data_IF_535336074900
#
_entry.id   IF_535336074900
#
_cell.length_a   1.000
_cell.length_b   1.000
_cell.length_c   1.000
_cell.angle_alpha   90.00
_cell.angle_beta   90.00
_cell.angle_gamma   90.00
#
_symmetry.space_group_name_H-M   'P 1'
#
loop_
_entity.id
_entity.type
_entity.pdbx_description
1 polymer ?
#
# COMPACT_ATOMS: atom_id res chain seq x y z
N UNK A 1 -31.14 -36.51 -33.88
CA UNK A 1 -31.35 -36.64 -32.91
C UNK A 1 -30.38 -37.04 -31.73
N UNK A 2 -29.70 -36.40 -30.59
CA UNK A 2 -30.10 -34.88 -30.86
C UNK A 2 -28.73 -34.44 -30.45
N UNK A 3 -28.33 -32.95 -30.83
CA UNK A 3 -27.44 -32.19 -30.93
C UNK A 3 -27.52 -31.21 -29.13
N UNK A 4 -26.11 -31.26 -28.33
CA UNK A 4 -26.38 -30.39 -27.66
C UNK A 4 -25.24 -29.20 -27.51
N UNK A 5 -25.52 -27.98 -27.86
CA UNK A 5 -24.52 -27.09 -28.24
C UNK A 5 -24.04 -26.47 -27.02
N UNK A 6 -22.74 -26.54 -26.82
CA UNK A 6 -21.53 -25.58 -25.89
C UNK A 6 -22.09 -23.90 -25.47
N UNK A 7 -23.02 -23.32 -24.42
CA UNK A 7 -23.36 -21.97 -24.63
C UNK A 7 -22.55 -21.21 -23.31
N UNK A 8 -21.26 -21.03 -23.67
CA UNK A 8 -20.40 -19.48 -22.94
C UNK A 8 -21.00 -18.56 -23.01
N UNK A 9 -21.20 -17.73 -21.40
CA UNK A 9 -22.19 -16.77 -21.17
C UNK A 9 -20.85 -15.93 -21.00
N UNK A 10 -20.55 -14.71 -21.99
CA UNK A 10 -19.64 -13.85 -22.05
C UNK A 10 -20.63 -12.73 -21.11
N UNK A 11 -20.25 -12.21 -19.66
CA UNK A 11 -20.67 -10.95 -19.16
C UNK A 11 -20.54 -10.08 -20.18
N UNK A 12 -21.49 -9.08 -20.44
CA UNK A 12 -21.04 -7.68 -21.06
C UNK A 12 -20.88 -6.58 -20.23
N UNK A 13 -19.58 -5.99 -19.93
CA UNK A 13 -18.81 -4.94 -19.51
C UNK A 13 -19.66 -3.42 -19.64
N UNK A 14 -20.76 -3.00 -19.24
CA UNK A 14 -21.41 -1.82 -19.08
C UNK A 14 -21.65 -0.77 -18.51
N UNK A 15 -20.09 -0.23 -19.12
CA UNK A 15 -19.44 1.45 -18.74
C UNK A 15 -20.37 2.41 -18.76
N UNK A 16 -20.76 3.12 -17.90
CA UNK A 16 -21.46 4.16 -17.78
C UNK A 16 -21.19 5.65 -16.69
N UNK A 17 -19.90 6.05 -16.71
CA UNK A 17 -19.44 6.91 -16.16
C UNK A 17 -19.79 7.99 -16.29
N UNK A 18 -21.31 8.78 -16.00
CA UNK A 18 -21.55 10.24 -15.59
C UNK A 18 -20.99 10.51 -14.53
N UNK A 19 -20.23 11.50 -14.94
CA UNK A 19 -19.80 12.37 -13.61
C UNK A 19 -20.48 13.66 -13.55
N UNK A 20 -21.19 13.87 -12.55
CA UNK A 20 -22.13 14.89 -12.26
C UNK A 20 -21.25 14.99 -10.52
N UNK A 21 -20.76 16.48 -10.62
CA UNK A 21 -20.41 16.96 -9.45
C UNK A 21 -21.85 17.49 -8.71
N UNK A 22 -22.03 17.35 -7.33
CA UNK A 22 -22.71 17.91 -6.75
C UNK A 22 -22.78 19.51 -6.58
N UNK A 23 -23.53 20.35 -6.56
CA UNK A 23 -23.45 22.01 -6.14
C UNK A 23 -24.23 21.86 -4.70
N UNK A 24 -23.14 22.00 -3.85
CA UNK A 24 -23.66 22.93 -2.35
C UNK A 24 -25.00 22.55 -1.69
N UNK A 25 -25.40 21.22 -1.12
CA UNK A 25 -25.94 20.72 -0.37
C UNK A 25 -25.91 20.10 0.87
N UNK A 26 -26.74 20.15 1.78
CA UNK A 26 -26.67 20.16 3.68
C UNK A 26 -26.18 18.63 3.77
N UNK A 27 -25.24 18.48 4.57
CA UNK A 27 -24.74 17.11 5.13
C UNK A 27 -24.94 16.07 4.99
N UNK A 28 -26.79 15.53 5.33
CA UNK A 28 -27.39 14.56 5.34
C UNK A 28 -27.63 14.02 4.00
N UNK A 29 -27.30 14.92 2.86
CA UNK A 29 -27.82 14.12 1.12
C UNK A 29 -26.30 14.18 0.83
N UNK A 30 -25.44 14.15 1.24
CA UNK A 30 -24.08 13.27 0.77
C UNK A 30 -23.74 12.16 1.05
N UNK A 31 -23.96 11.58 1.74
CA UNK A 31 -24.10 10.17 2.13
C UNK A 31 -24.71 9.04 0.75
N UNK A 32 -25.68 9.51 0.25
CA UNK A 32 -26.49 8.65 -0.96
C UNK A 32 -25.33 8.63 -2.14
N UNK A 33 -24.53 9.66 -2.23
CA UNK A 33 -23.37 9.32 -3.35
C UNK A 33 -22.16 9.28 -3.04
N UNK A 34 -21.70 9.43 -2.28
CA UNK A 34 -20.51 8.85 -2.12
C UNK A 34 -20.25 7.29 -1.59
N UNK A 35 -19.36 6.96 -2.55
CA UNK A 35 -19.31 5.35 -2.58
C UNK A 35 -18.18 5.11 -1.89
N UNK A 36 -17.87 4.23 -1.02
CA UNK A 36 -17.50 3.91 0.29
C UNK A 36 -15.98 2.78 -0.26
N UNK A 37 -16.41 2.15 -1.58
CA UNK A 37 -15.81 1.71 -2.34
C UNK A 37 -14.17 2.21 -2.97
N UNK A 38 -15.26 2.89 -4.07
CA UNK A 38 -13.77 4.29 -4.25
C UNK A 38 -13.62 5.32 -3.74
N UNK A 39 -13.88 5.90 -2.44
CA UNK A 39 -12.99 5.81 -1.50
C UNK A 39 -11.86 4.73 -1.10
N UNK A 40 -12.02 3.55 -0.74
CA UNK A 40 -11.41 2.76 0.04
C UNK A 40 -10.17 2.32 -1.22
N UNK A 41 -10.49 2.68 -2.63
CA UNK A 41 -9.55 2.38 -3.82
C UNK A 41 -8.55 3.80 -3.75
N UNK A 42 -9.31 4.58 -3.28
CA UNK A 42 -8.32 6.25 -3.78
C UNK A 42 -7.38 6.01 -2.60
N UNK A 43 -8.08 5.74 -1.54
CA UNK A 43 -7.11 5.44 -0.12
C UNK A 43 -5.96 4.66 -0.26
N UNK A 44 -6.17 3.76 -0.66
CA UNK A 44 -5.13 2.36 -1.58
C UNK A 44 -3.71 3.20 -2.54
N UNK A 45 -4.89 3.94 -3.87
CA UNK A 45 -4.02 4.63 -4.35
C UNK A 45 -3.10 5.57 -4.12
N UNK A 46 -2.59 6.07 -3.21
CA UNK A 46 -2.04 7.23 -2.39
C UNK A 46 -0.43 6.24 -2.06
N UNK A 47 -0.86 4.43 -1.97
CA UNK A 47 0.43 3.90 -1.41
C UNK A 47 1.45 4.29 -2.18
N UNK A 48 2.55 4.36 -1.73
CA UNK A 48 4.04 4.42 -2.85
C UNK A 48 4.56 3.03 -2.28
N UNK A 49 5.11 2.37 -4.00
CA UNK A 49 5.86 1.59 -3.41
C UNK A 49 7.63 2.09 -2.83
N UNK A 50 7.88 1.85 -1.72
CA UNK A 50 9.10 1.85 -1.26
C UNK A 50 9.84 0.49 -1.32
N UNK A 51 11.15 0.54 -0.90
CA UNK A 51 12.07 -0.40 -0.96
C UNK A 51 13.05 -0.18 -0.14
N UNK A 52 13.55 -1.12 0.92
CA UNK A 52 15.11 -1.21 1.63
C UNK A 52 16.15 -1.74 0.54
N UNK A 53 17.41 -1.16 0.84
CA UNK A 53 18.25 -2.60 1.11
C UNK A 53 18.86 -2.87 2.48
N UNK A 54 19.07 -3.76 2.65
CA UNK A 54 20.01 -4.73 3.84
C UNK A 54 21.20 -5.37 3.65
N UNK A 55 22.24 -5.15 4.19
CA UNK A 55 23.66 -5.78 3.96
C UNK A 55 23.28 -6.57 5.56
N UNK A 56 23.65 -7.99 5.08
CA UNK A 56 23.91 -8.70 5.89
C UNK A 56 26.10 -9.10 6.11
N UNK A 57 26.53 -9.21 7.18
CA UNK A 57 27.67 -9.71 7.34
C UNK A 57 27.81 -11.07 6.80
N UNK A 58 26.99 -12.21 6.88
CA UNK A 58 26.87 -13.41 6.17
C UNK A 58 25.67 -13.65 5.23
N UNK A 59 26.00 -14.75 4.16
CA UNK A 59 24.81 -15.30 3.49
C UNK A 59 23.57 -16.02 4.69
N UNK A 60 23.96 -16.39 5.31
CA UNK A 60 23.39 -17.35 6.21
C UNK A 60 22.42 -16.49 7.00
N UNK A 61 22.82 -15.30 7.29
CA UNK A 61 21.69 -14.43 8.04
C UNK A 61 20.88 -14.04 7.14
N UNK A 62 21.03 -13.57 6.21
CA UNK A 62 20.01 -13.22 5.17
C UNK A 62 19.45 -14.09 4.40
N UNK A 63 19.82 -15.61 4.43
CA UNK A 63 19.04 -16.68 4.39
C UNK A 63 18.04 -16.85 5.31
N UNK A 64 17.77 -16.90 6.68
CA UNK A 64 17.46 -16.53 7.88
C UNK A 64 16.30 -15.75 7.41
N UNK A 65 16.84 -14.14 7.59
CA UNK A 65 15.88 -13.37 7.28
C UNK A 65 14.68 -13.37 6.20
N UNK A 66 15.19 -14.11 4.85
CA UNK A 66 14.38 -14.23 3.64
C UNK A 66 13.26 -15.05 4.04
N UNK A 67 14.01 -16.34 4.90
CA UNK A 67 12.99 -17.52 5.24
C UNK A 67 11.68 -17.03 6.27
N UNK A 68 12.51 -16.34 6.96
CA UNK A 68 11.36 -16.20 8.32
C UNK A 68 10.46 -14.77 7.73
N UNK A 69 10.99 -13.92 7.43
CA UNK A 69 9.95 -12.45 7.39
C UNK A 69 9.34 -12.03 5.69
N UNK A 70 9.79 -12.77 4.72
CA UNK A 70 9.60 -13.02 3.30
C UNK A 70 8.13 -12.93 2.97
N UNK A 71 7.18 -11.93 3.23
CA UNK A 71 5.55 -11.95 2.74
C UNK A 71 4.69 -11.76 4.16
N UNK A 72 5.73 -11.43 5.56
CA UNK A 72 4.65 -11.00 6.92
C UNK A 72 4.43 -9.87 6.59
N UNK A 73 3.62 -9.35 7.38
CA UNK A 73 3.30 -8.18 7.86
C UNK A 73 4.37 -7.31 8.02
N UNK A 74 4.52 -6.30 8.37
CA UNK A 74 5.28 -4.87 8.95
C UNK A 74 4.49 -4.81 10.09
N UNK A 75 4.92 -5.05 10.89
CA UNK A 75 3.68 -4.86 12.22
C UNK A 75 2.21 -5.18 12.18
N UNK A 76 1.64 -4.24 12.66
CA UNK A 76 0.24 -3.91 12.35
C UNK A 76 -0.14 -2.91 11.07
N UNK A 77 0.72 -2.59 10.44
CA UNK A 77 0.21 -1.97 9.17
C UNK A 77 -0.43 -2.12 7.98
N UNK A 78 -0.78 -3.49 7.97
CA UNK A 78 -1.57 -4.01 6.90
C UNK A 78 -0.55 -4.25 5.39
N UNK A 79 0.70 -3.98 5.44
CA UNK A 79 1.27 -3.91 4.47
C UNK A 79 2.52 -5.55 4.69
N UNK A 80 2.53 -6.30 3.64
CA UNK A 80 3.54 -7.08 3.73
C UNK A 80 4.97 -7.01 3.25
N UNK A 81 5.86 -7.64 3.54
CA UNK A 81 6.78 -7.36 2.65
C UNK A 81 7.33 -8.42 2.16
N UNK A 82 8.12 -7.95 0.92
CA UNK A 82 8.66 -8.57 -0.19
C UNK A 82 9.94 -8.07 -0.48
N UNK A 83 10.84 -9.60 0.61
CA UNK A 83 12.53 -9.39 0.30
C UNK A 83 12.76 -10.11 -1.11
N UNK A 84 14.29 -9.85 -1.40
CA UNK A 84 14.23 -10.32 -2.30
C UNK A 84 15.92 -9.98 -2.71
N UNK A 85 16.80 -11.19 -2.84
CA UNK A 85 18.33 -11.38 -2.62
C UNK A 85 18.59 -10.48 -4.43
N UNK A 86 19.83 -9.28 -3.87
CA UNK A 86 20.61 -8.31 -4.58
C UNK A 86 22.00 -8.92 -4.94
N UNK A 87 21.91 -8.88 -6.19
CA UNK A 87 23.18 -9.27 -6.82
C UNK A 87 24.46 -8.10 -5.86
N UNK A 88 25.50 -8.14 -5.36
CA UNK A 88 26.33 -6.86 -4.83
C UNK A 88 26.47 -5.90 -6.10
N UNK A 89 27.28 -6.40 -7.91
CA UNK A 89 27.13 -5.43 -8.51
C UNK A 89 25.78 -4.69 -9.29
N UNK A 90 24.81 -4.87 -8.40
CA UNK A 90 23.63 -3.84 -9.05
C UNK A 90 23.23 -3.00 -8.21
N UNK A 91 23.50 -3.44 -6.86
CA UNK A 91 23.41 -2.29 -5.96
C UNK A 91 23.48 -1.05 -6.04
N UNK A 92 24.70 -0.61 -6.70
CA UNK A 92 25.10 0.68 -7.17
C UNK A 92 23.99 1.09 -8.32
N UNK A 93 23.52 0.46 -9.45
CA UNK A 93 22.72 1.03 -10.20
C UNK A 93 21.60 0.71 -9.89
N UNK A 94 20.65 0.10 -8.43
CA UNK A 94 19.77 0.32 -8.18
C UNK A 94 19.03 1.42 -7.29
N UNK A 95 20.48 1.98 -6.84
CA UNK A 95 20.30 3.19 -5.76
C UNK A 95 20.58 4.32 -6.44
N UNK A 96 20.99 4.19 -7.66
CA UNK A 96 21.61 5.94 -8.46
C UNK A 96 20.14 6.26 -8.46
N UNK A 97 20.00 7.42 -8.86
CA UNK A 97 19.17 8.79 -8.93
C UNK A 97 18.40 8.39 -7.84
N UNK A 98 18.24 7.84 -7.05
CA UNK A 98 16.88 7.82 -6.21
C UNK A 98 17.58 8.87 -4.90
N UNK A 99 16.71 9.48 -4.34
CA UNK A 99 16.46 9.60 -2.78
C UNK A 99 16.39 8.80 -1.61
N UNK A 100 17.53 9.17 -1.08
CA UNK A 100 17.77 8.25 0.31
C UNK A 100 16.73 8.45 1.40
N UNK A 101 15.57 8.52 1.42
CA UNK A 101 14.56 8.75 2.81
C UNK A 101 15.75 8.70 3.82
N UNK A 102 15.82 7.18 4.66
CA UNK A 102 16.62 6.98 6.09
C UNK A 102 17.98 6.19 5.55
N UNK A 103 18.90 6.00 6.46
CA UNK A 103 20.25 5.50 6.49
C UNK A 103 20.06 4.97 7.95
N UNK A 104 20.35 3.92 8.13
CA UNK A 104 20.27 3.14 9.56
C UNK A 104 21.63 2.19 9.54
N UNK A 105 22.79 2.38 10.83
CA UNK A 105 23.84 1.63 10.31
C UNK A 105 23.56 0.54 11.94
N UNK A 106 22.85 1.36 12.84
CA UNK A 106 22.89 0.64 13.96
C UNK A 106 21.71 0.79 14.80
N UNK A 107 21.03 -0.32 15.50
CA UNK A 107 19.68 0.10 16.30
C UNK A 107 19.45 0.99 17.09
N UNK A 108 18.68 1.93 17.00
CA UNK A 108 19.19 3.61 18.21
C UNK A 108 19.03 2.70 19.15
N UNK A 109 19.13 3.28 20.85
CA UNK A 109 18.78 3.05 22.06
C UNK A 109 17.77 3.30 22.33
N UNK A 110 16.71 4.06 21.74
CA UNK A 110 15.43 4.83 22.27
C UNK A 110 14.61 4.43 20.83
N UNK A 111 14.68 3.28 20.24
CA UNK A 111 14.10 3.18 19.18
C UNK A 111 12.46 3.65 19.43
N UNK A 112 11.58 4.16 19.15
CA UNK A 112 9.75 4.09 19.16
C UNK A 112 9.41 3.94 17.51
N UNK A 113 8.68 2.53 17.54
CA UNK A 113 8.37 2.08 16.26
C UNK A 113 6.83 3.17 16.12
N UNK A 114 7.14 3.63 14.61
CA UNK A 114 5.98 4.82 14.30
C UNK A 114 4.50 3.80 14.32
N UNK A 115 3.45 4.29 14.09
CA UNK A 115 2.25 3.79 14.60
C UNK A 115 1.71 3.89 13.18
N UNK A 116 1.82 2.88 12.23
CA UNK A 116 1.89 3.18 10.71
C UNK A 116 0.63 2.20 10.43
N UNK A 117 -0.59 2.22 10.10
CA UNK A 117 -1.37 1.70 9.87
C UNK A 117 -2.51 1.78 8.71
N UNK A 118 -2.64 1.21 7.31
CA UNK A 118 -3.17 1.21 5.83
C UNK A 118 -4.78 0.94 6.11
N UNK A 119 -5.25 1.92 6.73
CA UNK A 119 -7.12 1.04 7.16
C UNK A 119 -7.41 0.90 6.01
N UNK A 120 -6.73 1.55 4.38
CA UNK A 120 -7.38 0.73 3.77
C UNK A 120 -7.62 -0.08 3.39
N UNK A 121 -6.44 -1.47 3.65
CA UNK A 121 -6.09 -2.69 3.26
C UNK A 121 -7.10 -3.26 4.03
N UNK A 122 -7.31 -2.94 5.61
CA UNK A 122 -8.06 -3.88 6.29
C UNK A 122 -9.69 -3.52 6.38
N UNK A 123 -9.85 -2.71 6.05
CA UNK A 123 -11.31 -1.72 6.40
C UNK A 123 -12.13 -1.89 5.10
N UNK A 124 -13.55 -2.22 5.32
CA UNK A 124 -14.07 -1.91 3.61
C UNK A 124 -14.76 -0.60 3.71
N UNK A 125 -14.76 0.09 4.86
CA UNK A 125 -15.30 1.54 5.40
C UNK A 125 -14.08 2.16 5.59
N UNK A 126 -13.34 3.19 4.96
CA UNK A 126 -12.30 3.99 5.41
C UNK A 126 -13.20 5.72 5.34
N UNK A 127 -12.68 6.42 6.36
CA UNK A 127 -12.69 7.26 6.22
C UNK A 127 -12.30 8.16 5.77
N UNK A 128 -12.52 9.21 4.80
CA UNK A 128 -12.09 10.38 3.78
C UNK A 128 -11.03 11.05 4.40
N UNK A 129 -9.45 10.88 3.74
CA UNK A 129 -8.40 11.91 4.87
C UNK A 129 -8.26 12.80 3.94
N UNK A 130 -9.09 13.35 2.83
CA UNK A 130 -8.59 14.26 2.27
C UNK A 130 -8.10 16.27 2.86
N UNK A 131 -9.01 15.89 3.78
CA UNK A 131 -8.61 17.38 4.87
C UNK A 131 -7.34 16.87 6.17
N UNK A 132 -7.33 15.53 6.66
CA UNK A 132 -6.21 14.96 7.64
C UNK A 132 -4.86 15.76 7.15
N UNK A 133 -4.41 16.52 7.82
CA UNK A 133 -2.78 17.10 8.07
C UNK A 133 -2.00 15.87 8.07
N UNK A 134 -0.70 15.95 7.45
CA UNK A 134 0.33 14.86 7.57
C UNK A 134 0.59 14.99 8.47
N UNK A 135 0.87 13.68 9.60
CA UNK A 135 1.25 13.30 10.61
C UNK A 135 2.46 13.60 10.94
N UNK A 136 3.35 13.43 9.87
CA UNK A 136 4.93 13.28 9.74
C UNK A 136 5.24 14.89 10.27
N UNK A 137 4.43 15.53 9.82
CA UNK A 137 4.61 16.94 9.57
C UNK A 137 4.35 17.28 11.38
N UNK A 138 3.32 16.96 11.84
CA UNK A 138 3.09 17.47 13.49
C UNK A 138 3.74 16.44 14.30
N UNK A 139 4.46 15.46 13.93
CA UNK A 139 5.35 14.37 14.86
C UNK A 139 6.73 15.20 14.87
N UNK A 140 7.39 16.28 13.92
CA UNK A 140 8.27 17.15 14.39
C UNK A 140 8.26 18.05 14.97
N UNK A 141 7.32 18.98 15.29
CA UNK A 141 7.24 20.05 15.95
C UNK A 141 7.60 19.96 17.16
#
# INVERSE_FOLDING_TARGET
>A
EEDEEDEGSIGEDSENSSVHLPSNGTDEQIESDFNPEKLREYEAMKLKYFFAVAEFAKPEFADVAYREVDGLELEHSSSSLDLRAIPSADIDNILKGREMRDECALVPSNYEPPDFIVKALQLSNVKCTWEEGDYNRQSKL
#
